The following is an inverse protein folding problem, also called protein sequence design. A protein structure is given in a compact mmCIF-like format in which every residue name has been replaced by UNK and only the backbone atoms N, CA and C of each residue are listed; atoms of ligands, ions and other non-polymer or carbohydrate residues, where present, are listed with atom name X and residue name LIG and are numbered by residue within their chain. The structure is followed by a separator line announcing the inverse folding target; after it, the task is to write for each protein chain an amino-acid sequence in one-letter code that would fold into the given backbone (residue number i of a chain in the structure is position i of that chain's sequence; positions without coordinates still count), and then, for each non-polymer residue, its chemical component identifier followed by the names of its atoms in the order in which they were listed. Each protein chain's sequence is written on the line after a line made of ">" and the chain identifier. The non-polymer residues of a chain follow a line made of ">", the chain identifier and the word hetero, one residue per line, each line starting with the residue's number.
data_IF_825474287626
#
_entry.id   IF_825474287626
#
_cell.length_a   1.000
_cell.length_b   1.000
_cell.length_c   1.000
_cell.angle_alpha   90.00
_cell.angle_beta   90.00
_cell.angle_gamma   90.00
#
_symmetry.space_group_name_H-M   'P 1'
#
loop_
_entity.id
_entity.type
_entity.pdbx_description
1 polymer ?
#
# COMPACT_ATOMS: atom_id res chain seq x y z
N UNK A 1 19.47 -9.50 13.96
CA UNK A 1 19.44 -8.53 13.09
C UNK A 1 18.41 -7.26 12.68
N UNK A 2 18.39 -6.55 12.93
CA UNK A 2 16.80 -6.05 12.50
C UNK A 2 17.22 -5.38 11.33
N UNK A 3 15.63 -5.68 10.49
CA UNK A 3 15.84 -5.17 9.11
C UNK A 3 15.75 -3.65 9.00
N UNK A 4 16.49 -2.94 8.49
CA UNK A 4 15.98 -1.53 8.20
C UNK A 4 14.87 -1.42 7.22
N UNK A 5 14.30 -1.85 6.63
CA UNK A 5 13.32 -1.63 5.67
C UNK A 5 11.99 -2.02 6.57
N UNK A 6 10.73 -1.65 6.36
CA UNK A 6 9.66 -2.00 6.69
C UNK A 6 8.90 -2.79 5.21
N UNK A 7 8.09 -3.77 5.44
CA UNK A 7 7.16 -4.56 4.56
C UNK A 7 5.64 -4.45 4.58
N UNK A 8 4.95 -3.89 3.04
CA UNK A 8 3.90 -3.28 2.99
C UNK A 8 3.34 -5.01 2.59
N UNK A 9 2.37 -5.50 2.65
CA UNK A 9 1.55 -6.85 1.70
C UNK A 9 0.11 -6.43 1.36
N UNK A 10 -0.34 -7.31 0.40
CA UNK A 10 -1.80 -7.04 0.40
C UNK A 10 -2.53 -8.69 -0.20
N UNK A 11 -2.74 -9.27 0.42
CA UNK A 11 -3.08 -10.98 -0.01
C UNK A 11 -4.23 -11.10 -0.90
N UNK A 12 -5.54 -10.38 -0.60
CA UNK A 12 -6.68 -10.51 -1.54
C UNK A 12 -7.18 -9.41 -1.80
N UNK A 13 -8.32 -9.40 -2.97
CA UNK A 13 -8.77 -8.08 -3.05
C UNK A 13 -10.10 -8.60 -3.82
N UNK A 14 -11.20 -8.44 -3.36
CA UNK A 14 -12.60 -8.81 -3.56
C UNK A 14 -13.41 -7.86 -3.84
N UNK A 15 -14.12 -7.88 -4.89
CA UNK A 15 -15.02 -7.42 -5.77
C UNK A 15 -16.00 -7.52 -5.34
N UNK A 16 -17.16 -6.73 -5.19
CA UNK A 16 -18.62 -6.19 -4.30
C UNK A 16 -18.81 -5.38 -4.84
N UNK A 17 -18.80 -4.31 -5.79
CA UNK A 17 -19.33 -3.40 -6.57
C UNK A 17 -20.81 -3.68 -6.13
N UNK A 18 -21.79 -1.94 -5.83
CA UNK A 18 -22.77 -2.39 -4.97
C UNK A 18 -24.00 -1.81 -6.08
N UNK A 19 -23.17 -0.92 -6.85
CA UNK A 19 -23.95 -0.45 -8.01
C UNK A 19 -24.74 -1.47 -9.12
N UNK A 20 -26.00 -1.90 -9.56
CA UNK A 20 -26.76 -2.34 -10.22
C UNK A 20 -25.72 -2.19 -11.46
N UNK A 21 -25.56 -1.13 -12.68
CA UNK A 21 -25.11 -1.06 -13.69
C UNK A 21 -23.28 -1.81 -13.25
N UNK A 22 -22.54 -2.38 -12.28
CA UNK A 22 -21.16 -2.51 -12.04
C UNK A 22 -21.53 -4.06 -11.45
N UNK A 23 -22.48 -4.52 -11.29
CA UNK A 23 -22.70 -5.62 -10.28
C UNK A 23 -22.01 -6.73 -11.08
N UNK A 24 -22.01 -7.17 -12.06
CA UNK A 24 -21.53 -7.95 -13.02
C UNK A 24 -19.98 -7.46 -13.52
N UNK A 25 -19.61 -6.43 -13.09
CA UNK A 25 -18.55 -5.62 -14.30
C UNK A 25 -17.12 -6.48 -13.18
N UNK A 26 -16.31 -7.14 -13.66
CA UNK A 26 -15.12 -7.06 -13.30
C UNK A 26 -13.74 -6.07 -13.23
N UNK A 27 -13.33 -5.93 -12.24
CA UNK A 27 -11.90 -5.44 -11.45
C UNK A 27 -10.60 -5.88 -12.62
N UNK A 28 -10.30 -5.41 -13.11
CA UNK A 28 -9.26 -5.66 -13.73
C UNK A 28 -7.87 -4.96 -12.78
N UNK A 29 -6.84 -5.36 -11.94
CA UNK A 29 -6.05 -5.01 -11.31
C UNK A 29 -5.06 -5.06 -12.53
N UNK A 30 -4.34 -3.37 -12.76
CA UNK A 30 -3.58 -3.06 -14.00
C UNK A 30 -2.05 -3.40 -13.01
N UNK A 31 -2.13 -2.83 -11.75
CA UNK A 31 -0.78 -3.17 -10.83
C UNK A 31 -0.82 -2.14 -9.89
N UNK A 32 0.01 -2.85 -8.70
CA UNK A 32 -0.15 -2.00 -7.16
C UNK A 32 1.18 -1.45 -7.08
N UNK A 33 1.47 -0.38 -6.26
CA UNK A 33 2.64 0.37 -6.06
C UNK A 33 2.33 1.25 -4.56
N UNK A 34 3.86 1.81 -3.95
CA UNK A 34 3.98 2.17 -3.13
C UNK A 34 3.50 4.25 -3.64
N UNK A 35 3.45 5.03 -3.21
CA UNK A 35 3.48 6.12 -3.19
C UNK A 35 4.10 6.65 -1.83
N UNK A 36 4.72 8.37 -2.28
CA UNK A 36 5.60 8.81 -1.06
C UNK A 36 5.98 7.74 0.05
N UNK A 37 6.70 7.12 -0.88
CA UNK A 37 7.72 5.85 -0.05
C UNK A 37 9.13 6.83 0.19
N UNK A 38 9.46 7.19 1.90
CA UNK A 38 10.77 7.60 1.83
C UNK A 38 12.03 6.48 1.47
N UNK A 39 12.95 7.26 0.52
CA UNK A 39 13.57 6.72 -0.66
C UNK A 39 15.34 6.60 0.26
N UNK A 40 15.67 7.41 1.65
CA UNK A 40 16.28 7.10 2.46
C UNK A 40 15.84 7.32 3.95
N UNK A 41 16.82 6.86 4.83
CA UNK A 41 16.69 7.30 6.29
C UNK A 41 18.06 7.14 7.06
N UNK A 42 17.91 7.56 8.17
CA UNK A 42 19.44 7.97 8.33
C UNK A 42 20.03 7.41 9.62
N UNK A 43 20.27 5.64 8.98
CA UNK A 43 20.74 5.01 10.26
C UNK A 43 22.36 5.06 10.63
N UNK A 44 22.38 4.82 11.91
CA UNK A 44 23.25 5.57 12.87
C UNK A 44 23.54 6.74 12.90
N UNK A 45 22.49 7.76 13.28
CA UNK A 45 22.48 8.96 13.37
C UNK A 45 21.92 8.81 14.57
N UNK A 46 22.61 9.23 15.87
CA UNK A 46 22.24 8.92 16.83
C UNK A 46 20.90 9.78 17.61
N UNK A 47 20.89 10.94 16.63
CA UNK A 47 19.40 11.56 16.77
C UNK A 47 17.87 11.18 16.30
N UNK A 48 18.40 9.90 15.78
CA UNK A 48 17.11 9.28 14.88
C UNK A 48 17.59 7.58 15.17
N UNK A 49 16.77 7.60 16.09
CA UNK A 49 16.98 6.11 16.86
C UNK A 49 15.88 5.07 15.82
N UNK A 50 16.27 4.46 16.03
CA UNK A 50 16.13 2.66 14.90
C UNK A 50 14.53 2.78 15.81
N UNK A 51 13.23 3.27 15.36
CA UNK A 51 12.22 2.86 16.29
C UNK A 51 11.88 4.24 16.31
N UNK A 52 11.89 5.36 15.71
CA UNK A 52 11.43 6.32 14.82
C UNK A 52 11.18 7.83 16.20
N UNK A 53 11.72 7.26 17.38
CA UNK A 53 11.34 8.39 18.66
C UNK A 53 13.01 8.84 19.21
N UNK A 54 12.92 10.21 18.68
CA UNK A 54 13.69 10.94 19.45
C UNK A 54 13.88 12.62 19.07
N UNK A 55 13.00 13.25 19.17
CA UNK A 55 13.33 14.67 19.60
C UNK A 55 13.22 15.50 17.81
N UNK A 56 13.89 15.23 17.44
CA UNK A 56 13.72 15.51 15.84
C UNK A 56 13.06 15.03 14.61
N UNK A 57 11.84 15.45 13.88
CA UNK A 57 11.28 14.69 12.72
C UNK A 57 12.37 14.86 11.62
N UNK A 58 12.89 13.19 11.67
CA UNK A 58 13.81 12.85 10.20
C UNK A 58 12.43 13.59 8.95
N UNK A 59 13.08 14.68 8.18
CA UNK A 59 12.15 14.20 6.83
C UNK A 59 13.36 13.70 5.41
N UNK A 60 12.53 12.57 4.90
CA UNK A 60 13.59 11.98 3.86
C UNK A 60 13.63 12.74 2.89
N UNK A 61 15.47 12.89 2.62
CA UNK A 61 15.52 13.91 1.32
C UNK A 61 15.53 13.35 -0.10
N UNK A 62 15.22 11.95 0.09
CA UNK A 62 14.49 10.95 -1.55
C UNK A 62 13.54 10.55 -0.85
N UNK A 63 12.31 11.00 -2.29
CA UNK A 63 11.25 10.15 -2.36
C UNK A 63 10.66 9.25 -3.44
N UNK A 64 10.39 8.20 -3.22
CA UNK A 64 9.63 7.97 -4.86
C UNK A 64 8.18 8.18 -4.81
N UNK A 65 7.47 8.20 -6.05
CA UNK A 65 6.22 8.44 -6.50
C UNK A 65 5.89 9.50 -5.16
N UNK A 66 6.36 10.75 -5.06
CA UNK A 66 5.92 11.68 -4.30
C UNK A 66 5.03 12.49 -5.39
N UNK A 67 3.69 12.37 -4.66
CA UNK A 67 2.36 13.16 -5.40
C UNK A 67 1.95 12.27 -6.31
N UNK A 68 3.22 11.98 -7.24
CA UNK A 68 2.68 11.40 -8.62
C UNK A 68 3.44 10.22 -8.73
N UNK A 69 2.34 8.87 -9.19
CA UNK A 69 3.58 7.88 -10.03
C UNK A 69 4.27 8.27 -10.94
N UNK A 70 5.74 7.76 -10.34
CA UNK A 70 6.80 8.00 -11.44
C UNK A 70 6.51 6.92 -12.65
N UNK A 71 7.04 7.00 -13.73
CA UNK A 71 7.28 6.20 -14.87
C UNK A 71 7.92 4.74 -14.02
N UNK A 72 7.31 3.74 -15.11
CA UNK A 72 7.25 2.26 -14.31
C UNK A 72 8.73 2.00 -14.54
N UNK A 73 9.74 2.27 -15.67
CA UNK A 73 11.40 1.94 -15.81
C UNK A 73 11.88 2.85 -14.57
N UNK A 74 11.06 3.89 -13.61
CA UNK A 74 12.23 4.25 -12.70
C UNK A 74 11.71 3.83 -11.34
N UNK A 75 10.73 3.28 -10.91
CA UNK A 75 10.60 2.74 -9.95
C UNK A 75 11.08 1.50 -9.56
N UNK A 76 11.97 1.55 -8.54
CA UNK A 76 12.87 0.32 -7.63
C UNK A 76 11.13 -0.84 -7.82
N UNK A 77 11.53 -2.07 -8.08
CA UNK A 77 10.73 -2.98 -8.19
C UNK A 77 10.32 -3.77 -7.19
N UNK A 78 10.85 -3.27 -5.43
CA UNK A 78 10.27 -3.15 -4.86
C UNK A 78 9.17 -2.46 -4.07
N UNK A 79 9.38 -1.70 -4.63
CA UNK A 79 8.02 -0.57 -4.76
C UNK A 79 6.80 -0.55 -5.75
N UNK A 80 6.91 -1.36 -6.10
CA UNK A 80 5.75 -1.77 -7.46
C UNK A 80 5.71 -3.52 -7.68
N UNK A 81 4.26 -3.77 -8.27
CA UNK A 81 4.04 -4.87 -9.00
C UNK A 81 4.21 -5.60 -10.40
N UNK A 82 5.28 -4.38 -11.02
CA UNK A 82 5.22 -4.35 -12.51
C UNK A 82 3.50 -4.62 -12.78
N UNK A 83 3.10 -4.48 -14.47
CA UNK A 83 2.33 -4.96 -14.67
C UNK A 83 2.14 -6.01 -14.84
N UNK A 84 0.11 -6.54 -14.31
CA UNK A 84 -0.54 -7.61 -14.01
C UNK A 84 -1.36 -7.94 -15.02
N UNK A 85 -0.98 -8.87 -15.85
CA UNK A 85 -2.19 -8.93 -17.29
C UNK A 85 -3.19 -9.62 -16.69
N UNK A 86 -2.86 -10.73 -15.94
CA UNK A 86 -4.16 -12.08 -15.33
C UNK A 86 -4.55 -11.71 -13.89
N UNK A 87 -4.55 -10.77 -13.70
CA UNK A 87 -4.96 -10.03 -11.79
C UNK A 87 -6.68 -9.51 -11.82
N UNK A 88 -7.40 -10.44 -12.18
CA UNK A 88 -8.62 -10.04 -12.45
C UNK A 88 -9.69 -10.81 -10.93
N UNK A 89 -10.04 -9.57 -10.47
CA UNK A 89 -11.43 -9.55 -9.47
C UNK A 89 -13.21 -9.50 -10.09
N UNK A 90 -13.65 -10.67 -10.84
CA UNK A 90 -14.89 -10.65 -11.03
C UNK A 90 -15.56 -10.51 -10.23
N UNK A 91 -17.04 -10.21 -10.61
CA UNK A 91 -18.57 -10.57 -9.48
C UNK A 91 -18.35 -11.43 -8.70
N UNK A 92 -18.39 -11.31 -7.43
CA UNK A 92 -18.58 -13.03 -6.81
C UNK A 92 -17.01 -13.16 -6.60
N UNK A 93 -15.96 -13.21 -7.38
CA UNK A 93 -14.80 -13.85 -6.82
C UNK A 93 -13.36 -12.73 -6.82
N UNK A 94 -12.65 -13.44 -6.33
CA UNK A 94 -11.57 -12.47 -5.42
C UNK A 94 -10.01 -12.68 -6.14
N UNK A 95 -9.16 -11.94 -6.42
CA UNK A 95 -7.91 -11.94 -7.04
C UNK A 95 -7.01 -12.47 -5.48
N UNK A 96 -6.64 -13.87 -5.23
CA UNK A 96 -5.65 -13.72 -4.07
C UNK A 96 -4.62 -14.15 -3.94
N UNK A 97 -3.82 -13.44 -4.59
CA UNK A 97 -1.88 -13.50 -5.31
C UNK A 97 -1.54 -12.15 -3.94
N UNK A 98 -0.33 -12.49 -3.03
CA UNK A 98 0.10 -11.93 -2.33
C UNK A 98 1.04 -11.41 -2.99
N UNK A 99 0.60 -9.75 -2.81
CA UNK A 99 2.09 -8.90 -3.15
C UNK A 99 2.85 -7.96 -2.02
N UNK A 100 3.94 -7.95 -2.31
CA UNK A 100 4.72 -7.40 -1.00
C UNK A 100 5.33 -6.18 -1.62
N UNK A 101 5.67 -5.95 -0.58
CA UNK A 101 6.33 -3.91 -1.03
C UNK A 101 7.47 -3.64 0.26
N UNK A 102 8.48 -3.25 -0.07
CA UNK A 102 9.63 -2.47 0.70
C UNK A 102 9.90 -1.36 0.65
N UNK A 103 9.59 -0.87 1.46
CA UNK A 103 10.17 1.15 2.23
C UNK A 103 10.88 1.31 2.89
N UNK A 104 11.35 2.16 3.51
CA UNK A 104 11.89 3.06 4.37
C UNK A 104 11.41 3.56 5.44
N UNK A 105 11.27 3.74 6.31
CA UNK A 105 10.54 4.12 7.99
C UNK A 105 9.83 5.83 7.24
N UNK A 106 8.90 5.89 7.67
CA UNK A 106 7.67 7.08 7.13
C UNK A 106 7.26 7.35 8.49
N UNK A 107 7.28 8.29 9.72
CA UNK A 107 6.61 8.13 10.51
C UNK A 107 5.85 9.05 10.83
N UNK A 108 4.86 9.98 9.24
CA UNK A 108 3.81 10.12 9.07
C UNK A 108 2.76 9.95 9.40
N UNK A 109 1.78 10.41 9.39
CA UNK A 109 0.18 9.84 9.27
C UNK A 109 -0.41 10.00 11.16
N UNK A 110 0.59 10.63 12.09
CA UNK A 110 0.17 10.87 13.81
C UNK A 110 -0.25 11.76 13.80
N UNK A 111 -0.18 12.78 12.99
CA UNK A 111 -0.65 14.46 12.83
C UNK A 111 -1.78 14.30 12.12
N UNK A 112 -2.49 15.50 11.93
CA UNK A 112 -3.94 15.54 10.69
C UNK A 112 -3.33 16.17 9.52
N UNK A 113 -1.97 16.77 9.90
CA UNK A 113 -1.66 17.32 8.32
C UNK A 113 -0.28 17.03 7.98
N UNK A 114 -0.33 15.67 7.62
CA UNK A 114 1.12 15.04 7.22
C UNK A 114 0.97 15.24 5.45
N UNK A 115 1.69 15.66 4.93
CA UNK A 115 1.46 16.01 3.76
C UNK A 115 1.82 14.82 2.95
N UNK A 116 3.01 14.00 3.55
CA UNK A 116 3.14 12.94 2.77
C UNK A 116 3.18 11.47 3.29
N UNK A 117 1.93 10.75 3.75
CA UNK A 117 1.80 9.32 4.37
C UNK A 117 2.19 8.61 2.98
N UNK A 118 2.57 7.67 3.60
CA UNK A 118 2.63 6.06 2.92
C UNK A 118 1.75 6.12 2.12
N UNK A 119 1.84 5.29 1.15
CA UNK A 119 0.14 5.15 0.84
C UNK A 119 0.39 3.49 -0.09
N UNK A 120 -0.34 2.84 -0.07
CA UNK A 120 -0.41 1.89 -1.28
C UNK A 120 -1.39 1.77 -2.36
N UNK A 121 -1.20 2.21 -3.35
CA UNK A 121 -2.39 2.60 -4.35
C UNK A 121 -2.61 1.12 -5.39
N UNK A 122 -3.59 0.81 -5.48
CA UNK A 122 -4.37 -0.29 -6.20
C UNK A 122 -4.97 0.34 -7.26
N UNK A 123 -4.25 0.25 -8.98
CA UNK A 123 -5.16 0.88 -10.28
C UNK A 123 -5.30 -0.22 -11.43
N UNK A 124 -6.94 -0.20 -11.07
CA UNK A 124 -7.78 -0.97 -11.52
C UNK A 124 -8.44 -0.68 -12.78
N UNK A 125 -8.60 -1.46 -14.03
CA UNK A 125 -8.95 -0.98 -15.04
C UNK A 125 -10.94 -1.38 -14.70
N UNK A 126 -11.84 -0.89 -15.20
CA UNK A 126 -13.17 -1.25 -14.39
C UNK A 126 -14.50 -0.42 -15.57
N UNK A 127 -14.40 -1.26 -16.89
CA UNK A 127 -15.54 -0.96 -18.22
C UNK A 127 -14.53 0.18 -18.67
N UNK A 128 -13.04 -0.53 -18.98
CA UNK A 128 -12.42 0.89 -20.09
C UNK A 128 -11.63 2.08 -19.28
N UNK A 129 -12.10 2.05 -17.92
CA UNK A 129 -12.15 3.63 -17.05
C UNK A 129 -10.94 2.98 -16.09
N UNK A 130 -9.69 3.73 -16.21
CA UNK A 130 -8.96 3.56 -14.95
C UNK A 130 -9.70 4.45 -13.94
N UNK A 131 -9.55 3.23 -12.45
CA UNK A 131 -9.70 3.70 -11.57
C UNK A 131 -8.63 3.65 -10.37
N UNK A 132 -8.49 4.19 -9.12
CA UNK A 132 -7.33 4.13 -8.05
C UNK A 132 -7.90 3.71 -6.53
N UNK A 133 -7.23 3.11 -6.07
CA UNK A 133 -7.99 2.49 -5.05
C UNK A 133 -6.56 2.92 -3.94
N UNK A 134 -6.07 4.17 -3.18
CA UNK A 134 -5.07 4.59 -2.82
C UNK A 134 -5.30 3.94 -0.74
N UNK A 135 -4.81 3.71 -0.52
CA UNK A 135 -4.58 2.98 0.59
C UNK A 135 -3.31 3.49 1.97
N UNK A 136 -4.13 4.67 2.77
CA UNK A 136 -2.70 5.22 3.56
C UNK A 136 -2.43 4.08 5.01
N UNK A 137 -1.21 3.92 4.75
CA UNK A 137 -0.50 3.15 5.29
C UNK A 137 0.57 3.92 6.54
N UNK A 138 0.23 4.61 7.71
CA UNK A 138 0.70 5.55 8.92
C UNK A 138 1.84 4.24 9.39
N UNK A 139 2.42 5.91 10.08
CA UNK A 139 3.93 5.36 11.28
C UNK A 139 4.74 4.41 10.88
N UNK A 140 5.00 4.25 9.29
CA UNK A 140 5.93 3.10 8.80
C UNK A 140 7.07 3.01 9.80
N UNK A 141 7.55 2.07 10.45
CA UNK A 141 8.73 1.29 11.42
C UNK A 141 9.51 0.84 10.48
N UNK A 142 10.58 0.62 10.72
CA UNK A 142 11.58 -0.18 10.38
C UNK A 142 11.25 -1.75 10.93
N UNK A 143 11.85 -2.76 10.21
CA UNK A 143 11.51 -4.07 10.45
C UNK A 143 10.14 -4.97 11.45
N UNK A 144 9.10 -3.69 10.58
CA UNK A 144 7.65 -4.06 10.59
C UNK A 144 7.31 -4.75 9.94
N UNK A 145 5.81 -5.45 9.78
CA UNK A 145 4.97 -5.93 8.20
C UNK A 145 3.95 -5.24 8.81
N UNK A 146 3.29 -4.76 7.71
CA UNK A 146 1.95 -3.95 7.50
C UNK A 146 1.22 -4.71 6.50
N UNK A 147 0.52 -5.66 7.13
CA UNK A 147 -0.21 -6.76 6.26
C UNK A 147 -1.75 -6.33 6.10
N UNK A 148 -2.37 -6.06 4.87
CA UNK A 148 -3.64 -5.78 4.09
C UNK A 148 -4.42 -7.39 3.60
N UNK A 149 -4.66 -7.65 4.53
CA UNK A 149 -5.43 -9.36 4.45
C UNK A 149 -6.70 -9.47 3.41
N UNK A 150 -7.14 -8.23 3.01
CA UNK A 150 -8.72 -7.91 2.31
C UNK A 150 -8.87 -6.92 2.19
N UNK A 151 -8.67 -6.54 0.81
CA UNK A 151 -9.13 -5.01 0.31
C UNK A 151 -10.59 -5.64 -0.32
N UNK A 152 -11.62 -5.05 0.00
CA UNK A 152 -13.19 -4.86 -0.16
C UNK A 152 -13.62 -3.86 -1.11
N UNK A 153 -13.76 -3.55 -2.34
CA UNK A 153 -14.23 -2.41 -3.31
C UNK A 153 -15.59 -3.38 -3.22
N UNK A 154 -16.07 -1.75 -2.97
CA UNK A 154 -17.99 -2.01 -3.20
C UNK A 154 -18.19 -0.59 -3.90
N UNK A 155 -17.17 0.27 -4.18
CA UNK A 155 -18.06 1.38 -5.56
C UNK A 155 -16.63 1.58 -6.37
N UNK A 156 -16.84 2.54 -7.41
CA UNK A 156 -15.60 3.12 -7.93
C UNK A 156 -14.79 3.62 -6.81
N UNK A 157 -13.57 3.48 -7.66
CA UNK A 157 -12.12 4.34 -7.13
C UNK A 157 -12.67 5.89 -7.63
N UNK A 158 -11.24 6.35 -7.14
CA UNK A 158 -10.65 7.55 -7.51
C UNK A 158 -10.20 8.09 -8.96
N UNK A 159 -10.36 8.95 -9.31
CA UNK A 159 -10.03 9.24 -10.47
C UNK A 159 -8.33 9.55 -10.42
N UNK A 160 -8.01 9.97 -9.48
CA UNK A 160 -6.64 10.26 -9.10
C UNK A 160 -6.40 9.22 -7.78
N UNK A 161 -4.74 9.14 -8.03
CA UNK A 161 -4.37 8.10 -6.78
C UNK A 161 -3.57 9.28 -5.48
N UNK A 162 -3.61 10.25 -5.72
CA UNK A 162 -3.87 10.92 -4.63
C UNK A 162 -5.11 11.40 -3.79
N UNK A 163 -5.59 10.88 -4.30
CA UNK A 163 -6.97 11.44 -3.64
C UNK A 163 -7.26 10.35 -2.69
N UNK A 164 -7.65 10.24 -1.33
CA UNK A 164 -8.10 9.20 -0.75
C UNK A 164 -9.45 8.85 -1.18
N UNK A 165 -9.62 7.49 -1.08
CA UNK A 165 -11.46 7.06 -1.67
C UNK A 165 -11.90 6.61 0.05
N UNK A 166 -13.35 7.36 -0.07
CA UNK A 166 -13.67 7.39 1.08
C UNK A 166 -13.84 5.87 1.56
N UNK A 167 -13.70 5.54 3.06
CA UNK A 167 -13.85 4.30 3.82
C UNK A 167 -15.42 4.35 3.39
N UNK A 168 -16.52 4.85 3.24
CA UNK A 168 -17.61 4.34 2.56
C UNK A 168 -17.75 3.41 1.40
N UNK A 169 -16.28 3.64 0.67
CA UNK A 169 -16.43 2.96 -1.13
C UNK A 169 -15.46 1.57 -1.30
N UNK A 170 -14.46 1.60 -0.19
CA UNK A 170 -13.52 0.63 0.60
C UNK A 170 -13.37 0.35 1.76
N UNK A 171 -13.19 -1.38 1.88
CA UNK A 171 -13.53 -1.83 3.56
C UNK A 171 -11.72 -2.60 3.37
N UNK A 172 -10.81 -2.23 4.33
CA UNK A 172 -9.42 -3.17 5.04
C UNK A 172 -8.91 -2.60 6.19
N UNK A 173 -8.48 -3.80 6.72
CA UNK A 173 -8.16 -3.86 7.94
C UNK A 173 -6.42 -4.15 7.67
N UNK A 174 -5.40 -3.24 8.29
CA UNK A 174 -4.10 -3.19 8.50
C UNK A 174 -3.98 -3.46 9.99
N UNK A 175 -3.02 -4.88 9.67
CA UNK A 175 -2.28 -5.33 10.69
C UNK A 175 -0.82 -5.37 10.47
N UNK A 176 -0.71 -4.49 11.44
CA UNK A 176 1.08 -4.01 12.12
C UNK A 176 1.62 -5.25 13.07
N UNK A 177 2.31 -5.98 12.50
CA UNK A 177 3.43 -7.20 13.04
C UNK A 177 4.99 -6.69 13.48
N UNK A 178 5.24 -7.06 14.62
CA UNK A 178 6.96 -7.17 14.54
C UNK A 178 7.48 -7.86 13.19
N UNK A 179 9.01 -7.92 12.28
CA UNK A 179 8.99 -8.47 11.29
C UNK A 179 9.96 -9.71 12.30
N UNK A 180 9.44 -10.73 12.48
CA UNK A 180 10.24 -12.52 12.45
C UNK A 180 10.97 -12.64 11.51
N UNK A 181 12.16 -12.95 11.60
CA UNK A 181 12.62 -14.19 10.50
C UNK A 181 11.72 -15.44 10.92
N UNK A 182 11.48 -15.55 9.62
CA UNK A 182 11.20 -17.75 9.51
C UNK A 182 10.49 -17.56 9.60
N UNK A 183 8.84 -17.13 9.51
CA UNK A 183 7.37 -17.98 9.35
C UNK A 183 6.39 -17.67 8.79
N UNK A 184 6.21 -17.55 7.55
CA UNK A 184 4.38 -17.92 7.90
C UNK A 184 3.48 -18.86 8.23
N UNK A 185 3.25 -18.61 9.59
CA UNK A 185 2.49 -18.96 10.39
C UNK A 185 0.97 -19.07 9.97
N UNK A 186 0.34 -20.47 8.87
CA UNK A 186 -0.71 -20.50 8.96
C UNK A 186 -1.80 -20.88 10.32
N UNK A 187 -2.39 -20.48 10.62
CA UNK A 187 -3.24 -21.10 11.98
C UNK A 187 -4.62 -20.96 11.03
N UNK A 188 -4.68 -22.43 11.13
CA UNK A 188 -6.37 -22.53 10.71
C UNK A 188 -7.07 -22.43 12.06
N UNK A 189 -8.38 -21.82 12.23
CA UNK A 189 -9.23 -22.19 13.26
C UNK A 189 -10.80 -23.51 12.64
#
# INVERSE_FOLDING_TARGET
>A
MTRLVARISIKKITNKLSMSQYENTAIHIKRMYIMNAAGDFPYGDTRYETGGKTGSTYAPKKWYNLTKPQEEGDLPSFLNSGELSDAVASSKLSYEKSHYFYCYPNPTGTASSDAHVTRLVIEALINDNIYYYPLDIKGIENNHTYNINELVITRLGSESPEIPVSYSQVTFTVYVNGWQDGSDESVTI
#
